data_IF_742381662890
#
_entry.id   IF_742381662890
#
_cell.length_a   1.000
_cell.length_b   1.000
_cell.length_c   1.000
_cell.angle_alpha   90.00
_cell.angle_beta   90.00
_cell.angle_gamma   90.00
#
_symmetry.space_group_name_H-M   'P 1'
#
loop_
_entity.id
_entity.type
_entity.pdbx_description
1 polymer ?
#
# COMPACT_ATOMS: atom_id res chain seq x y z
N UNK A 1 -7.77 -41.80 -72.20
CA UNK A 1 -8.93 -41.30 -71.29
C UNK A 1 -8.14 -40.77 -69.90
N UNK A 2 -8.48 -39.26 -69.82
CA UNK A 2 -7.97 -38.20 -69.02
C UNK A 2 -8.26 -38.60 -67.24
N UNK A 3 -7.46 -38.44 -66.42
CA UNK A 3 -7.34 -37.62 -65.50
C UNK A 3 -8.54 -38.02 -64.21
N UNK A 4 -8.97 -38.76 -63.32
CA UNK A 4 -9.68 -38.62 -62.12
C UNK A 4 -8.62 -38.71 -60.82
N UNK A 5 -9.22 -37.50 -60.11
CA UNK A 5 -8.62 -37.54 -58.74
C UNK A 5 -8.23 -37.21 -58.07
N UNK A 6 -8.73 -35.60 -58.02
CA UNK A 6 -8.62 -34.55 -57.20
C UNK A 6 -9.25 -34.78 -56.12
N UNK A 7 -8.30 -35.24 -54.66
CA UNK A 7 -8.61 -35.44 -53.19
C UNK A 7 -7.83 -34.32 -52.75
N UNK A 8 -8.93 -33.27 -52.19
CA UNK A 8 -8.95 -32.12 -51.84
C UNK A 8 -8.91 -32.53 -50.19
N UNK A 9 -7.46 -32.83 -49.43
CA UNK A 9 -7.48 -33.14 -48.08
C UNK A 9 -7.67 -31.71 -47.19
N UNK A 10 -8.60 -30.89 -47.16
CA UNK A 10 -8.93 -30.25 -45.99
C UNK A 10 -8.57 -29.99 -44.73
N UNK A 11 -7.06 -30.67 -44.16
CA UNK A 11 -6.72 -30.45 -42.89
C UNK A 11 -6.93 -29.37 -42.03
N UNK A 12 -8.66 -29.61 -41.53
CA UNK A 12 -8.64 -28.29 -40.66
C UNK A 12 -7.69 -28.19 -39.16
N UNK A 13 -6.78 -27.95 -39.29
CA UNK A 13 -6.48 -27.66 -38.14
C UNK A 13 -7.23 -26.80 -36.71
N UNK A 14 -8.03 -27.43 -36.07
CA UNK A 14 -8.55 -26.75 -34.75
C UNK A 14 -7.10 -26.44 -34.28
N UNK A 15 -7.07 -24.84 -34.45
CA UNK A 15 -6.50 -24.04 -33.07
C UNK A 15 -6.98 -24.20 -32.06
N UNK A 16 -6.78 -24.54 -31.29
CA UNK A 16 -6.91 -24.87 -29.78
C UNK A 16 -6.09 -23.14 -29.35
N UNK A 17 -7.27 -22.26 -29.29
CA UNK A 17 -6.73 -20.80 -28.52
C UNK A 17 -6.94 -21.34 -26.87
N UNK A 18 -5.46 -21.79 -26.46
CA UNK A 18 -5.39 -21.72 -24.91
C UNK A 18 -5.58 -20.42 -24.57
N UNK A 19 -6.61 -20.40 -24.37
CA UNK A 19 -6.88 -18.46 -23.51
C UNK A 19 -6.07 -19.02 -22.00
N UNK A 20 -5.05 -18.71 -21.96
CA UNK A 20 -4.03 -18.62 -20.74
C UNK A 20 -4.88 -17.44 -19.77
N UNK A 21 -6.23 -17.56 -19.50
CA UNK A 21 -6.73 -17.00 -18.33
C UNK A 21 -5.66 -16.63 -17.42
N UNK A 22 -4.94 -15.57 -17.90
CA UNK A 22 -3.65 -15.27 -17.33
C UNK A 22 -3.75 -14.84 -15.58
N UNK A 23 -4.23 -15.42 -14.94
CA UNK A 23 -4.20 -15.27 -13.26
C UNK A 23 -3.14 -14.31 -12.94
N UNK A 24 -3.74 -12.99 -13.35
CA UNK A 24 -3.22 -11.93 -13.00
C UNK A 24 -3.81 -12.02 -11.20
N UNK A 25 -2.73 -12.49 -9.96
CA UNK A 25 -3.05 -12.20 -9.07
C UNK A 25 -3.58 -10.44 -8.56
N UNK A 26 -4.07 -10.43 -7.68
CA UNK A 26 -4.36 -9.30 -7.33
C UNK A 26 -3.18 -8.30 -7.10
N UNK A 27 -2.93 -7.03 -7.64
CA UNK A 27 -1.91 -6.02 -8.17
C UNK A 27 -1.96 -5.17 -6.76
N UNK A 28 -0.96 -4.55 -6.23
CA UNK A 28 -1.27 -3.25 -5.07
C UNK A 28 -1.53 -1.98 -5.51
N UNK A 29 -2.73 -1.59 -5.37
CA UNK A 29 -3.07 -0.58 -6.73
C UNK A 29 -2.07 0.68 -6.25
N UNK A 30 -1.68 1.94 -7.50
CA UNK A 30 -0.89 2.82 -7.17
C UNK A 30 -2.18 4.07 -6.87
N UNK A 31 -1.86 4.79 -5.51
CA UNK A 31 -2.71 5.94 -5.21
C UNK A 31 -1.83 7.11 -4.71
N UNK A 32 -2.48 8.27 -4.97
CA UNK A 32 -1.68 9.64 -3.83
C UNK A 32 -2.05 9.27 -2.70
N UNK A 33 -1.39 8.71 -1.64
CA UNK A 33 -1.44 8.35 -0.36
C UNK A 33 -1.07 10.02 0.47
N UNK A 34 -2.18 10.53 1.37
CA UNK A 34 -1.77 11.68 2.09
C UNK A 34 -2.48 11.61 3.39
N UNK A 35 -1.20 12.02 4.53
CA UNK A 35 -1.38 11.58 5.66
C UNK A 35 -1.95 13.23 6.11
N UNK A 36 -2.50 13.36 6.52
CA UNK A 36 -2.97 14.83 6.95
C UNK A 36 -3.22 14.74 8.72
N UNK A 37 -2.58 15.94 9.32
CA UNK A 37 -3.12 16.60 10.44
C UNK A 37 -4.64 16.42 10.91
N UNK A 38 -5.12 16.07 11.83
CA UNK A 38 -6.54 16.72 12.23
C UNK A 38 -6.60 17.98 12.84
N UNK A 39 -8.00 18.90 12.98
CA UNK A 39 -7.61 20.44 13.42
C UNK A 39 -7.14 20.34 14.64
N UNK A 40 -7.21 18.91 15.87
CA UNK A 40 -6.39 19.37 16.97
C UNK A 40 -5.07 19.25 17.18
N UNK A 41 -4.68 18.34 16.09
CA UNK A 41 -3.01 18.35 16.22
C UNK A 41 -2.37 19.33 15.97
N UNK A 42 -3.01 20.19 14.72
CA UNK A 42 -2.80 21.15 13.04
C UNK A 42 -2.65 22.59 14.19
N UNK A 43 -3.99 22.91 14.63
CA UNK A 43 -3.84 23.68 15.41
C UNK A 43 -3.31 23.56 16.94
N UNK A 44 -2.48 22.83 17.54
CA UNK A 44 -1.73 22.91 18.97
C UNK A 44 -0.81 23.88 18.48
N UNK A 45 -0.54 24.49 19.58
CA UNK A 45 0.60 25.36 19.82
C UNK A 45 2.01 24.54 19.29
N UNK A 46 2.33 23.47 19.56
CA UNK A 46 3.44 22.64 19.08
C UNK A 46 3.12 21.33 18.39
N UNK A 47 3.21 21.43 17.40
CA UNK A 47 3.40 19.81 16.83
C UNK A 47 4.32 19.06 17.22
N UNK A 48 4.41 18.08 18.14
CA UNK A 48 5.65 17.19 18.48
C UNK A 48 6.12 16.81 17.60
N UNK A 49 7.48 16.35 16.65
CA UNK A 49 8.23 15.12 15.69
C UNK A 49 7.23 14.13 15.63
N UNK A 50 6.48 14.16 14.76
CA UNK A 50 5.93 12.78 14.55
C UNK A 50 6.22 12.09 13.14
N UNK A 51 6.70 11.16 12.89
CA UNK A 51 7.84 10.23 11.96
C UNK A 51 6.55 9.46 11.33
N UNK A 52 5.83 9.15 10.32
CA UNK A 52 5.61 8.12 9.50
C UNK A 52 5.92 7.69 8.72
N UNK A 53 5.88 6.26 8.58
CA UNK A 53 6.65 5.42 7.91
C UNK A 53 5.32 4.61 7.07
N UNK A 54 5.47 4.60 5.68
CA UNK A 54 4.49 4.18 4.68
C UNK A 54 5.41 3.12 4.01
N UNK A 55 4.56 1.93 4.43
CA UNK A 55 5.51 0.61 4.18
C UNK A 55 4.28 -0.63 3.21
N UNK A 56 5.47 -1.31 1.90
CA UNK A 56 4.62 -2.44 1.71
C UNK A 56 5.40 -3.43 1.54
N UNK A 57 4.59 -4.65 2.01
CA UNK A 57 4.83 -5.51 2.70
C UNK A 57 4.52 -7.46 2.15
N UNK A 58 5.09 -8.21 2.12
CA UNK A 58 4.44 -9.31 1.84
C UNK A 58 3.42 -9.75 2.87
N UNK A 59 2.91 -11.08 2.64
CA UNK A 59 2.08 -11.44 3.28
C UNK A 59 2.52 -12.01 4.87
N UNK A 60 4.02 -12.82 4.34
CA UNK A 60 4.81 -13.08 5.84
C UNK A 60 5.04 -11.77 6.74
N UNK A 61 5.67 -10.52 6.25
CA UNK A 61 6.01 -9.57 6.96
C UNK A 61 5.28 -8.94 7.69
N UNK A 62 3.70 -8.61 6.59
CA UNK A 62 2.99 -8.43 7.44
C UNK A 62 2.30 -8.51 8.86
N UNK A 63 2.31 -10.19 8.79
CA UNK A 63 2.25 -10.92 9.99
C UNK A 63 3.40 -10.26 10.95
N UNK A 64 4.12 -10.46 10.69
CA UNK A 64 4.80 -10.26 11.71
C UNK A 64 5.27 -8.59 12.02
N UNK A 65 4.51 -7.40 11.48
CA UNK A 65 4.54 -6.56 11.58
C UNK A 65 3.13 -6.39 12.40
N UNK A 66 2.21 -7.24 11.89
CA UNK A 66 1.04 -7.20 13.13
C UNK A 66 0.86 -7.25 14.40
N UNK A 67 2.00 -8.51 14.24
CA UNK A 67 2.54 -9.03 16.45
C UNK A 67 3.28 -7.65 16.90
N UNK A 68 3.94 -7.07 15.98
CA UNK A 68 4.99 -6.02 16.72
C UNK A 68 4.26 -4.70 17.18
N UNK A 69 4.34 -4.70 18.50
CA UNK A 69 4.35 -3.47 18.99
C UNK A 69 4.57 -2.15 18.45
N UNK A 70 3.94 -1.11 18.09
CA UNK A 70 4.38 0.54 17.76
C UNK A 70 5.58 1.21 18.39
N UNK A 71 5.50 0.93 19.76
CA UNK A 71 6.33 1.54 20.57
C UNK A 71 7.73 0.71 20.32
N UNK A 72 8.17 -0.88 20.12
CA UNK A 72 9.04 -1.33 19.49
C UNK A 72 9.21 -1.27 18.53
N UNK A 73 8.86 -1.02 17.14
CA UNK A 73 8.80 -0.59 15.52
C UNK A 73 9.97 0.79 15.72
N UNK A 74 8.99 1.71 15.75
CA UNK A 74 9.78 3.05 16.10
C UNK A 74 11.00 3.44 17.17
N UNK A 75 11.28 2.47 17.95
CA UNK A 75 12.36 2.20 18.94
C UNK A 75 13.95 2.85 17.44
N UNK A 76 14.65 3.38 18.21
CA UNK A 76 15.94 3.19 17.23
C UNK A 76 16.95 1.96 17.04
N UNK A 77 16.62 1.19 17.32
CA UNK A 77 17.34 -0.35 17.59
C UNK A 77 16.54 -1.32 16.42
N UNK A 78 15.56 -0.72 16.40
CA UNK A 78 14.71 -1.68 15.66
C UNK A 78 15.29 -2.65 14.37
N UNK A 79 15.43 -3.96 14.23
CA UNK A 79 15.98 -4.39 13.07
C UNK A 79 14.91 -4.67 11.43
N UNK A 80 13.67 -4.48 12.04
CA UNK A 80 12.58 -4.67 10.91
C UNK A 80 12.64 -3.13 9.98
N UNK A 81 12.57 -1.76 11.28
CA UNK A 81 12.60 -1.10 10.25
C UNK A 81 13.67 -0.29 9.94
N UNK A 82 14.93 -0.56 10.23
CA UNK A 82 16.34 -0.23 9.59
C UNK A 82 16.27 -1.19 8.12
N UNK A 83 15.59 -2.47 8.64
CA UNK A 83 15.74 -3.17 7.02
C UNK A 83 14.96 -2.97 6.53
N UNK A 84 13.67 -2.29 6.59
CA UNK A 84 12.96 -2.29 6.01
C UNK A 84 13.20 -0.95 4.86
N UNK A 85 14.01 -0.02 5.69
CA UNK A 85 14.29 1.40 5.55
C UNK A 85 15.77 0.87 4.40
N UNK A 86 16.54 -0.19 4.38
CA UNK A 86 17.52 -0.18 3.66
C UNK A 86 17.32 -1.01 2.33
N UNK A 87 15.89 -2.25 2.34
CA UNK A 87 15.61 -2.32 1.29
C UNK A 87 14.59 -1.80 0.48
N UNK A 88 14.31 -0.16 0.58
CA UNK A 88 13.47 0.33 -0.24
C UNK A 88 12.07 0.42 0.03
N UNK A 89 11.50 -0.70 0.84
CA UNK A 89 10.55 -0.88 0.83
C UNK A 89 9.33 -0.10 2.01
N UNK A 90 10.15 0.87 2.26
CA UNK A 90 9.38 1.77 3.25
C UNK A 90 9.85 3.12 2.72
N UNK A 91 9.23 4.19 3.01
CA UNK A 91 8.88 5.75 2.51
C UNK A 91 8.77 6.24 3.87
N UNK A 92 9.66 7.34 4.09
CA UNK A 92 10.05 7.51 5.70
C UNK A 92 9.25 9.41 5.59
N UNK A 93 8.40 9.77 6.10
CA UNK A 93 8.06 11.39 6.59
C UNK A 93 8.29 11.46 7.78
N UNK A 94 8.60 12.75 7.98
CA UNK A 94 8.40 13.20 9.37
C UNK A 94 7.83 14.59 9.46
N UNK A 95 6.46 15.09 9.73
CA UNK A 95 5.73 16.13 10.53
C UNK A 95 6.24 16.56 11.23
N UNK A 96 6.14 18.04 11.25
CA UNK A 96 6.92 18.76 12.62
C UNK A 96 5.98 20.21 12.39
N UNK A 97 6.84 20.58 13.84
CA UNK A 97 6.21 22.18 14.15
C UNK A 97 6.42 23.27 13.07
N UNK A 98 7.41 23.07 12.54
CA UNK A 98 7.96 23.47 10.81
C UNK A 98 7.03 23.42 9.47
N UNK A 99 6.66 22.12 9.58
CA UNK A 99 6.24 21.85 8.60
C UNK A 99 5.43 20.69 8.86
N UNK A 100 4.18 22.05 9.14
CA UNK A 100 2.62 20.88 9.02
C UNK A 100 1.64 20.17 8.34
N UNK A 101 2.12 21.27 7.21
CA UNK A 101 1.44 20.51 5.53
C UNK A 101 1.27 18.67 5.39
N UNK A 102 0.42 18.43 4.82
CA UNK A 102 0.30 17.18 4.27
C UNK A 102 1.37 16.03 3.60
N UNK A 103 1.73 14.96 4.26
CA UNK A 103 2.33 14.15 3.60
C UNK A 103 1.91 13.12 2.58
N UNK A 104 2.41 13.39 1.24
CA UNK A 104 1.77 12.91 0.17
C UNK A 104 2.74 12.06 -0.50
N UNK A 105 2.44 10.42 -0.17
CA UNK A 105 2.95 10.09 -1.30
C UNK A 105 2.31 9.58 -2.84
N UNK A 106 2.91 10.13 -3.78
CA UNK A 106 2.36 10.33 -5.09
C UNK A 106 2.28 8.55 -5.68
N UNK A 107 1.21 8.66 -6.46
CA UNK A 107 0.78 7.16 -7.31
C UNK A 107 1.98 7.53 -8.50
N UNK A 108 2.64 8.61 -8.40
CA UNK A 108 3.60 8.45 -9.47
C UNK A 108 4.83 8.52 -8.62
N UNK A 109 4.95 7.94 -7.46
CA UNK A 109 6.12 7.88 -6.95
C UNK A 109 6.95 6.51 -7.88
N UNK A 110 8.41 6.58 -8.11
CA UNK A 110 8.94 5.20 -8.72
C UNK A 110 8.71 3.75 -8.09
N UNK A 111 8.65 4.27 -6.35
CA UNK A 111 8.70 3.52 -5.24
C UNK A 111 7.64 2.04 -5.49
N UNK A 112 6.02 2.63 -5.76
CA UNK A 112 5.28 1.63 -6.32
C UNK A 112 5.58 0.24 -7.51
N UNK A 113 6.54 0.96 -8.67
CA UNK A 113 6.58 -0.05 -9.80
C UNK A 113 7.99 -0.73 -9.27
N UNK A 114 8.82 -0.02 -8.66
CA UNK A 114 10.70 -0.91 -8.46
C UNK A 114 10.42 -1.49 -7.42
N UNK A 115 10.08 -1.26 -5.95
CA UNK A 115 10.05 -1.49 -4.74
C UNK A 115 9.11 -2.41 -4.17
N UNK A 116 8.03 -2.01 -4.79
CA UNK A 116 6.48 -2.60 -3.98
C UNK A 116 5.87 -3.32 -4.96
N UNK A 117 6.45 -3.80 -5.89
CA UNK A 117 6.00 -4.99 -7.21
C UNK A 117 6.09 -6.20 -6.35
N UNK A 118 5.48 -6.85 -6.44
CA UNK A 118 4.89 -8.31 -5.70
C UNK A 118 4.79 -8.25 -4.41
N UNK A 119 4.83 -6.84 -3.80
CA UNK A 119 4.24 -6.58 -2.27
C UNK A 119 2.34 -6.86 -2.32
N UNK A 120 1.90 -7.28 -1.01
CA UNK A 120 0.66 -7.75 -1.11
C UNK A 120 -0.08 -6.83 -0.34
N UNK A 121 0.78 -5.83 0.84
CA UNK A 121 0.17 -5.10 1.88
C UNK A 121 0.39 -4.29 2.19
N UNK A 122 -0.08 -3.32 2.35
CA UNK A 122 0.38 -1.07 2.40
C UNK A 122 0.06 -1.34 3.65
N UNK A 123 0.85 -0.80 4.35
CA UNK A 123 0.83 0.19 6.24
C UNK A 123 1.11 1.84 5.62
N UNK A 124 -0.08 1.97 6.61
CA UNK A 124 0.64 3.52 7.28
C UNK A 124 1.23 3.48 8.52
N UNK A 125 1.84 3.99 9.10
CA UNK A 125 2.57 3.59 10.57
C UNK A 125 2.86 5.03 11.13
N UNK A 126 2.27 5.33 12.52
CA UNK A 126 3.12 6.81 13.37
C UNK A 126 3.67 6.72 14.19
N UNK A 127 4.00 7.37 14.93
CA UNK A 127 4.64 7.57 16.70
C UNK A 127 4.09 8.69 16.76
N UNK A 128 2.91 8.70 17.11
CA UNK A 128 1.97 9.70 17.63
C UNK A 128 2.78 10.23 19.11
N UNK A 129 3.47 11.25 19.46
CA UNK A 129 3.58 11.38 21.17
C UNK A 129 2.43 11.71 21.83
N UNK A 130 2.60 10.87 23.11
CA UNK A 130 1.16 11.26 24.19
C UNK A 130 0.00 9.81 23.57
N UNK A 131 0.19 9.49 22.77
CA UNK A 131 -0.91 8.01 22.41
C UNK A 131 -0.55 7.37 23.85
N UNK A 132 -1.55 6.46 23.81
CA UNK A 132 -1.63 5.40 24.85
C UNK A 132 -0.66 4.30 25.19
N UNK A 133 0.41 3.53 25.46
CA UNK A 133 1.33 2.86 24.85
C UNK A 133 0.34 1.60 24.19
N UNK A 134 -0.07 1.46 23.98
CA UNK A 134 -1.40 0.30 23.84
C UNK A 134 -2.37 0.47 22.39
N UNK A 135 -2.10 1.89 21.90
CA UNK A 135 -2.58 2.38 20.90
C UNK A 135 -2.08 1.91 19.63
N UNK A 136 -3.04 1.32 18.36
CA UNK A 136 -2.58 0.98 17.65
C UNK A 136 -2.78 1.71 16.45
N UNK A 137 -1.55 2.29 16.26
CA UNK A 137 -0.79 3.40 15.62
C UNK A 137 -0.20 2.83 13.76
N UNK A 138 -1.27 2.34 13.39
CA UNK A 138 -1.05 1.10 12.43
C UNK A 138 -2.40 1.27 11.46
N UNK A 139 -2.45 1.42 10.28
CA UNK A 139 -3.61 1.21 9.44
C UNK A 139 -2.93 0.11 8.20
N UNK A 140 -4.09 -0.97 8.50
CA UNK A 140 -3.58 -1.58 6.81
C UNK A 140 -4.43 -1.15 5.81
N UNK A 141 -3.89 -0.78 4.73
CA UNK A 141 -4.72 -0.61 3.61
C UNK A 141 -4.83 -1.92 2.87
N UNK A 142 -6.27 -1.84 2.62
CA UNK A 142 -6.74 -3.28 1.79
C UNK A 142 -6.12 -3.33 0.04
N UNK A 143 -5.14 -4.42 -0.18
CA UNK A 143 -5.11 -4.65 -1.52
C UNK A 143 -5.61 -3.88 -2.82
N UNK A 144 -7.28 -4.37 -2.77
CA UNK A 144 -7.80 -4.20 -4.07
C UNK A 144 -8.14 -3.02 -4.55
N UNK A 145 -7.23 -3.10 -5.84
CA UNK A 145 -7.37 -1.91 -6.66
C UNK A 145 -8.92 -1.03 -7.57
N UNK A 146 -9.83 -2.10 -6.93
CA UNK A 146 -11.41 -1.78 -7.31
C UNK A 146 -11.92 -1.36 -5.96
N UNK A 147 -11.23 -0.98 -4.65
CA UNK A 147 -12.10 -0.58 -3.65
C UNK A 147 -11.87 0.52 -3.58
N UNK A 148 -11.30 1.61 -4.18
CA UNK A 148 -11.19 3.26 -4.09
C UNK A 148 -11.49 4.04 -5.12
N UNK A 149 -12.73 4.99 -4.80
CA UNK A 149 -13.64 5.98 -5.70
C UNK A 149 -12.34 6.97 -6.45
N UNK A 150 -11.61 7.33 -5.47
CA UNK A 150 -10.66 8.74 -6.00
C UNK A 150 -8.90 7.62 -5.98
N UNK A 151 -8.40 8.29 -7.27
CA UNK A 151 -6.95 7.99 -7.12
C UNK A 151 -6.42 8.50 -6.10
N UNK A 152 -6.68 9.12 -4.82
CA UNK A 152 -6.01 9.74 -3.62
C UNK A 152 -6.93 8.84 -2.20
N UNK A 153 -5.72 8.04 -1.62
CA UNK A 153 -6.34 7.76 0.09
C UNK A 153 -5.93 9.18 0.64
N UNK A 154 -7.03 9.22 1.57
CA UNK A 154 -6.94 10.29 2.76
C UNK A 154 -6.89 9.73 3.64
N UNK A 155 -5.74 10.11 4.90
CA UNK A 155 -5.67 9.59 6.10
C UNK A 155 -5.64 10.44 7.36
N UNK A 156 -6.60 10.76 8.08
CA UNK A 156 -6.22 11.64 9.07
C UNK A 156 -6.11 11.33 10.29
N UNK A 157 -4.43 11.72 10.50
CA UNK A 157 -3.64 11.31 11.94
C UNK A 157 -4.23 12.40 13.05
N UNK A 158 -4.95 11.93 13.66
CA UNK A 158 -5.25 11.76 14.88
C UNK A 158 -4.54 11.81 16.25
N UNK A 159 -5.17 12.36 17.70
CA UNK A 159 -3.97 12.20 18.87
C UNK A 159 -3.63 10.72 19.49
N UNK A 160 -4.18 9.58 18.98
CA UNK A 160 -4.61 8.20 19.35
C UNK A 160 -4.33 7.31 18.16
N UNK A 161 -4.49 7.75 16.98
CA UNK A 161 -5.04 6.80 15.62
C UNK A 161 -4.75 7.33 14.73
N UNK A 162 -4.40 6.43 13.44
CA UNK A 162 -4.94 7.17 12.08
C UNK A 162 -6.35 6.81 11.35
N UNK A 163 -6.64 7.09 10.86
CA UNK A 163 -8.48 7.28 10.54
C UNK A 163 -8.36 7.71 8.84
N UNK A 164 -8.88 6.39 8.26
CA UNK A 164 -9.26 6.67 6.59
C UNK A 164 -10.02 7.28 6.76
N UNK A 165 -10.07 8.25 5.72
CA UNK A 165 -11.39 9.58 5.54
C UNK A 165 -11.53 8.96 4.41
N UNK A 166 -10.98 8.57 3.25
CA UNK A 166 -11.41 8.05 2.17
C UNK A 166 -11.77 6.32 2.80
N UNK A 167 -12.96 5.58 2.25
CA UNK A 167 -13.52 4.58 2.13
C UNK A 167 -13.25 3.61 1.23
N UNK A 168 -12.60 2.50 1.92
CA UNK A 168 -12.94 1.17 0.67
C UNK A 168 -14.59 0.83 0.26
N UNK A 169 -14.37 1.12 -1.51
CA UNK A 169 -15.80 0.77 -1.88
C UNK A 169 -16.21 -1.07 -1.70
N UNK A 170 -17.45 -1.36 -0.95
CA UNK A 170 -17.58 -2.76 -1.39
C UNK A 170 -17.57 -3.65 -2.76
N UNK A 171 -16.73 -4.62 -3.24
CA UNK A 171 -16.28 -4.74 -4.04
C UNK A 171 -17.52 -5.08 -4.66
N UNK A 172 -17.59 -4.35 -6.04
CA UNK A 172 -18.90 -4.94 -7.02
C UNK A 172 -19.26 -6.72 -7.24
N UNK A 173 -20.06 -7.23 -6.82
CA UNK A 173 -20.80 -8.11 -6.64
C UNK A 173 -21.30 -9.01 -8.13
#
# INVERSE_FOLDING_TARGET
MRVLGRVMMTAALLSAVVVSVGCGGPRLGEYDVVVTLDEGLRNARSVPSIPVDIVALSDVEAERLREKSMSQYFSAGDRDRQSYASSGVVKQYLITNSNRDDVMLSEKDPIWRKEWSGRDRLFILADIPGARRDADRRLELPRETDRWEDDEIVIKLREDRLEPQTLPQDPAK
#
